data_IF_690582831836
#
_entry.id   IF_690582831836
#
_cell.length_a   1.000
_cell.length_b   1.000
_cell.length_c   1.000
_cell.angle_alpha   90.00
_cell.angle_beta   90.00
_cell.angle_gamma   90.00
#
_symmetry.space_group_name_H-M   'P 1'
#
loop_
_entity.id
_entity.type
_entity.pdbx_description
1 polymer ?
#
# COMPACT_ATOMS: atom_id res chain seq x y z
N UNK A 1 5.84 -10.34 4.59
CA UNK A 1 7.29 -10.06 4.65
C UNK A 1 8.55 -10.54 3.92
N UNK A 2 9.25 -11.67 4.03
CA UNK A 2 9.77 -12.03 3.31
C UNK A 2 10.13 -11.90 1.97
N UNK A 3 8.78 -12.42 1.09
CA UNK A 3 8.57 -12.21 -0.35
C UNK A 3 9.06 -10.91 -0.84
N UNK A 4 8.51 -9.88 -0.54
CA UNK A 4 8.36 -8.49 -0.48
C UNK A 4 10.39 -8.07 -0.81
N UNK A 5 10.59 -8.28 0.69
CA UNK A 5 12.03 -7.85 1.07
C UNK A 5 12.74 -8.76 -0.10
N UNK A 6 12.48 -10.12 -0.30
CA UNK A 6 13.49 -11.24 -1.61
C UNK A 6 13.33 -10.51 -2.76
N UNK A 7 11.84 -9.41 -3.25
CA UNK A 7 11.38 -9.22 -4.64
C UNK A 7 12.30 -7.27 -4.40
N UNK A 8 12.19 -6.59 -3.68
CA UNK A 8 13.13 -5.72 -2.91
C UNK A 8 14.44 -5.74 -3.02
N UNK A 9 14.91 -6.57 -3.21
CA UNK A 9 16.79 -7.04 -2.66
C UNK A 9 17.21 -7.55 -4.10
N UNK A 10 16.33 -8.08 -5.08
CA UNK A 10 16.30 -8.58 -6.45
C UNK A 10 16.68 -7.66 -7.77
N UNK A 11 15.43 -6.41 -7.12
CA UNK A 11 15.43 -5.12 -7.65
C UNK A 11 16.65 -4.30 -7.44
N UNK A 12 16.91 -4.20 -6.42
CA UNK A 12 18.48 -3.51 -5.91
C UNK A 12 19.43 -4.23 -6.74
N UNK A 13 19.51 -5.52 -6.59
CA UNK A 13 20.84 -6.67 -7.09
C UNK A 13 20.82 -5.76 -8.47
N UNK A 14 19.75 -6.19 -9.16
CA UNK A 14 19.20 -5.08 -10.84
C UNK A 14 20.14 -4.19 -11.23
N UNK A 15 19.53 -2.96 -10.49
CA UNK A 15 19.98 -1.98 -10.36
C UNK A 15 21.47 -1.51 -10.07
N UNK A 16 22.06 -2.11 -9.12
CA UNK A 16 23.38 -2.48 -8.71
C UNK A 16 24.33 -2.92 -9.65
N UNK A 17 24.41 -4.06 -10.06
CA UNK A 17 24.95 -4.96 -11.52
C UNK A 17 24.87 -3.81 -12.82
N UNK A 18 24.33 -2.62 -12.89
CA UNK A 18 24.40 -1.82 -13.68
C UNK A 18 25.51 -0.97 -13.58
N UNK A 19 25.95 -0.50 -12.03
CA UNK A 19 26.72 0.08 -11.47
C UNK A 19 28.17 -0.70 -11.97
N UNK A 20 28.14 -2.02 -10.86
CA UNK A 20 29.24 -2.66 -11.20
C UNK A 20 28.80 -4.18 -10.89
N UNK A 21 29.48 -5.44 -11.60
CA UNK A 21 29.30 -6.26 -11.82
C UNK A 21 29.65 -7.45 -10.26
N UNK A 22 30.79 -6.86 -9.71
CA UNK A 22 31.72 -7.42 -8.48
C UNK A 22 31.31 -7.11 -7.11
N UNK A 23 29.83 -7.80 -6.64
CA UNK A 23 29.33 -7.70 -5.39
C UNK A 23 28.89 -8.85 -5.07
N UNK A 24 28.45 -9.63 -3.93
CA UNK A 24 28.10 -10.31 -3.57
C UNK A 24 26.91 -9.89 -2.80
N UNK A 25 25.41 -10.49 -2.35
CA UNK A 25 24.39 -10.28 -1.54
C UNK A 25 24.15 -11.44 -0.48
N UNK A 26 24.23 -11.64 0.69
CA UNK A 26 24.21 -12.63 1.58
C UNK A 26 22.96 -12.12 2.32
N UNK A 27 22.24 -13.09 3.05
CA UNK A 27 20.91 -12.71 4.05
C UNK A 27 21.82 -12.27 5.51
N UNK A 28 20.85 -11.57 6.31
CA UNK A 28 22.03 -10.85 7.44
C UNK A 28 21.23 -11.70 8.74
N UNK A 29 21.61 -10.99 10.09
CA UNK A 29 20.69 -11.40 11.00
C UNK A 29 19.55 -10.81 11.61
N UNK A 30 19.03 -9.52 10.65
CA UNK A 30 18.03 -9.03 11.15
C UNK A 30 17.55 -8.54 12.38
N UNK A 31 18.14 -6.84 12.17
CA UNK A 31 19.31 -6.07 11.85
C UNK A 31 20.30 -6.42 10.99
N UNK A 32 21.29 -6.38 10.13
CA UNK A 32 20.24 -6.02 8.63
C UNK A 32 19.39 -7.22 8.07
N UNK A 33 18.53 -6.75 7.36
CA UNK A 33 18.12 -7.76 6.04
C UNK A 33 19.06 -8.66 5.63
N UNK A 34 20.03 -8.04 5.03
CA UNK A 34 21.09 -8.47 3.90
C UNK A 34 22.35 -7.53 4.12
N UNK A 35 23.38 -8.20 3.53
CA UNK A 35 24.84 -7.72 3.77
C UNK A 35 25.17 -7.73 2.24
N UNK A 36 25.53 -6.58 1.99
CA UNK A 36 25.88 -6.08 0.27
C UNK A 36 27.86 -6.56 0.79
N UNK A 37 28.29 -7.13 -0.14
CA UNK A 37 29.65 -7.34 -0.07
C UNK A 37 30.49 -6.56 -1.83
N UNK A 38 31.27 -5.28 -1.27
CA UNK A 38 31.88 -5.07 -2.57
C UNK A 38 33.09 -4.67 -1.89
N UNK A 39 34.12 -4.90 -2.59
CA UNK A 39 35.50 -5.51 -2.18
C UNK A 39 35.94 -5.57 -0.71
N UNK A 40 36.39 -4.66 -0.24
CA UNK A 40 36.73 -5.47 1.50
C UNK A 40 35.72 -4.47 2.23
N UNK A 41 34.54 -4.04 1.39
CA UNK A 41 33.67 -3.26 2.31
C UNK A 41 32.39 -4.55 1.93
N UNK A 42 31.87 -4.45 3.45
CA UNK A 42 30.26 -5.11 4.07
C UNK A 42 29.67 -4.23 4.06
N UNK A 43 28.55 -3.94 3.66
CA UNK A 43 27.50 -2.40 4.03
C UNK A 43 26.04 -3.30 4.49
N UNK A 44 25.46 -3.19 5.10
CA UNK A 44 24.08 -2.97 5.64
C UNK A 44 23.15 -2.93 5.09
N UNK A 45 22.20 -4.19 4.46
CA UNK A 45 20.69 -3.46 3.36
C UNK A 45 20.25 -3.39 4.32
N UNK A 46 18.87 -2.40 5.09
CA UNK A 46 17.76 -2.76 5.92
C UNK A 46 16.61 -2.96 4.38
N UNK A 47 15.52 -3.57 4.69
CA UNK A 47 14.38 -3.33 3.46
C UNK A 47 13.10 -3.26 4.38
N UNK A 48 12.42 -2.00 3.72
CA UNK A 48 11.02 -1.71 4.45
C UNK A 48 10.28 -1.65 3.14
N UNK A 49 8.90 -1.24 3.91
CA UNK A 49 7.45 -0.73 2.74
C UNK A 49 7.53 0.67 3.58
N UNK A 50 6.93 0.94 2.03
CA UNK A 50 6.13 2.11 2.48
C UNK A 50 4.72 2.51 2.23
N UNK A 51 4.17 2.09 3.42
CA UNK A 51 2.87 1.47 3.14
C UNK A 51 1.95 2.64 3.67
N UNK A 52 0.97 2.83 3.31
CA UNK A 52 -0.59 3.93 3.47
C UNK A 52 -0.45 3.61 5.28
N UNK A 53 -1.47 4.59 5.83
CA UNK A 53 -1.20 5.16 6.99
C UNK A 53 -2.32 3.55 7.55
N UNK A 54 -2.54 3.10 8.73
CA UNK A 54 -2.52 2.03 9.07
C UNK A 54 -4.65 2.01 9.29
N UNK A 55 -4.41 3.54 9.41
CA UNK A 55 -6.34 3.77 9.35
C UNK A 55 -6.63 3.17 7.94
N UNK A 56 -6.43 3.85 6.90
CA UNK A 56 -6.19 3.94 5.82
C UNK A 56 -6.59 2.10 5.34
N UNK A 57 -5.65 1.71 5.32
CA UNK A 57 -5.58 0.12 5.00
C UNK A 57 -6.86 -0.68 5.51
N UNK A 58 -7.18 -0.30 6.96
CA UNK A 58 -8.13 -1.05 7.99
C UNK A 58 -9.24 -0.84 7.32
N UNK A 59 -9.34 0.63 7.13
CA UNK A 59 -10.62 0.89 6.58
C UNK A 59 -10.90 0.49 4.80
N UNK A 60 -10.43 0.11 3.88
CA UNK A 60 -10.19 -0.12 2.72
C UNK A 60 -10.14 -1.76 2.88
N UNK A 61 -9.74 -2.30 3.34
CA UNK A 61 -9.73 -4.01 3.51
C UNK A 61 -10.91 -4.46 4.33
N UNK A 62 -11.84 -3.39 5.39
CA UNK A 62 -13.01 -3.82 5.77
C UNK A 62 -13.92 -3.80 4.84
N UNK A 63 -13.90 -2.40 4.59
CA UNK A 63 -15.19 -2.57 3.31
C UNK A 63 -15.13 -3.38 2.27
N UNK A 64 -13.56 -3.77 1.52
CA UNK A 64 -13.76 -4.57 0.60
C UNK A 64 -14.26 -6.17 0.81
N UNK A 65 -13.93 -6.74 2.49
CA UNK A 65 -14.28 -7.68 3.42
C UNK A 65 -15.85 -7.32 2.83
N UNK A 66 -16.78 -6.44 3.66
CA UNK A 66 -18.11 -6.36 3.27
C UNK A 66 -18.73 -6.20 1.96
N UNK A 67 -18.16 -5.96 0.93
CA UNK A 67 -18.52 -6.37 -0.20
C UNK A 67 -18.03 -7.53 -0.64
N UNK A 68 -17.18 -8.51 -0.64
CA UNK A 68 -17.41 -9.64 -0.58
C UNK A 68 -18.10 -10.39 -0.06
N UNK A 69 -18.36 -10.48 1.49
CA UNK A 69 -19.62 -11.04 1.97
C UNK A 69 -21.18 -10.73 1.79
N UNK A 70 -21.24 -9.44 1.36
CA UNK A 70 -22.46 -9.24 0.39
C UNK A 70 -22.91 -10.15 -1.01
N UNK A 71 -21.65 -10.13 -1.66
CA UNK A 71 -21.88 -10.74 -2.80
C UNK A 71 -22.30 -11.96 -2.65
N UNK A 72 -21.61 -12.88 -1.97
CA UNK A 72 -21.43 -13.96 -1.64
C UNK A 72 -22.80 -14.58 -1.12
N UNK A 73 -23.25 -13.43 -0.03
CA UNK A 73 -24.94 -13.55 0.13
C UNK A 73 -25.67 -13.59 -1.10
N UNK A 74 -25.82 -12.71 -1.68
CA UNK A 74 -26.60 -12.23 -3.50
C UNK A 74 -26.43 -12.46 -4.63
N UNK A 75 -25.11 -13.20 -4.79
CA UNK A 75 -24.75 -13.88 -6.39
C UNK A 75 -26.12 -14.68 -6.30
N UNK A 76 -25.99 -14.99 -6.03
CA UNK A 76 -27.20 -16.73 -6.47
C UNK A 76 -28.96 -15.83 -6.99
N UNK A 77 -28.79 -14.53 -6.40
CA UNK A 77 -30.39 -14.07 -7.03
C UNK A 77 -30.24 -12.86 -7.82
N UNK A 78 -29.16 -12.45 -8.25
CA UNK A 78 -28.24 -11.49 -9.42
C UNK A 78 -28.21 -11.95 -10.19
N UNK A 79 -29.17 -11.92 -11.55
CA UNK A 79 -29.49 -12.63 -12.88
C UNK A 79 -28.22 -12.63 -13.85
N UNK A 80 -27.75 -13.38 -14.55
CA UNK A 80 -26.75 -13.65 -15.44
C UNK A 80 -26.54 -12.81 -16.62
N UNK A 81 -25.66 -11.71 -16.67
CA UNK A 81 -25.18 -10.49 -17.33
C UNK A 81 -25.39 -9.51 -16.65
N UNK A 82 -25.65 -9.34 -15.00
CA UNK A 82 -26.18 -8.16 -14.30
C UNK A 82 -24.90 -7.97 -13.32
N UNK A 83 -25.03 -7.18 -12.76
CA UNK A 83 -23.93 -6.82 -11.52
C UNK A 83 -24.85 -5.45 -11.20
N UNK A 84 -24.61 -5.50 -9.53
CA UNK A 84 -24.61 -4.24 -8.56
C UNK A 84 -23.50 -3.81 -8.78
N UNK A 85 -22.96 -2.68 -8.75
CA UNK A 85 -22.01 -1.75 -8.33
C UNK A 85 -22.08 -1.05 -7.04
N UNK A 86 -21.22 -0.33 -6.04
CA UNK A 86 -21.51 -0.36 -5.03
C UNK A 86 -20.17 1.08 -4.75
N UNK A 87 -20.36 1.99 -4.73
CA UNK A 87 -19.77 3.38 -4.25
C UNK A 87 -19.89 3.42 -2.56
N UNK A 88 -18.76 3.18 -2.26
CA UNK A 88 -18.53 2.72 -0.80
C UNK A 88 -17.68 3.97 0.38
N UNK A 89 -18.16 5.00 1.07
CA UNK A 89 -17.17 5.66 1.77
C UNK A 89 -16.45 5.47 3.17
N UNK A 90 -15.64 4.93 3.46
CA UNK A 90 -15.16 4.82 5.19
C UNK A 90 -13.91 6.27 5.66
N UNK A 91 -14.09 6.25 6.83
CA UNK A 91 -14.83 5.15 7.25
C UNK A 91 -16.30 5.35 8.19
N UNK A 92 -16.82 4.25 8.41
CA UNK A 92 -17.70 3.92 8.88
C UNK A 92 -18.16 3.99 10.21
N UNK A 93 -19.17 5.18 10.79
CA UNK A 93 -18.71 5.13 12.24
C UNK A 93 -19.66 3.62 13.19
N UNK A 94 -20.37 3.35 12.73
CA UNK A 94 -21.21 2.08 12.98
C UNK A 94 -21.34 0.93 12.15
N UNK A 95 -20.06 0.27 11.71
CA UNK A 95 -19.92 -1.10 10.79
C UNK A 95 -21.65 -1.90 11.03
N UNK A 96 -21.69 -1.90 12.23
CA UNK A 96 -22.66 -3.44 12.57
C UNK A 96 -23.88 -3.09 11.84
N UNK A 97 -24.28 -2.09 11.90
CA UNK A 97 -25.40 -1.20 11.85
C UNK A 97 -25.83 -1.10 10.04
N UNK A 98 -24.37 -0.92 9.88
CA UNK A 98 -24.00 -0.53 8.19
C UNK A 98 -24.10 -1.33 7.06
N UNK A 99 -23.42 -2.44 7.92
CA UNK A 99 -23.89 -3.63 7.28
C UNK A 99 -25.03 -4.22 7.02
N UNK A 100 -26.01 -4.48 8.51
CA UNK A 100 -26.96 -4.92 8.65
C UNK A 100 -28.12 -3.81 7.50
N UNK A 101 -28.09 -2.74 7.03
CA UNK A 101 -28.63 -1.92 6.67
C UNK A 101 -28.57 -1.92 5.16
N UNK A 102 -27.33 -1.74 4.70
CA UNK A 102 -26.92 -2.26 2.96
C UNK A 102 -27.35 -3.79 2.92
N UNK A 103 -26.90 -4.66 3.26
CA UNK A 103 -27.47 -5.90 3.06
C UNK A 103 -29.22 -5.85 2.70
N UNK A 104 -29.73 -5.03 3.87
CA UNK A 104 -31.23 -5.08 4.02
C UNK A 104 -31.54 -4.22 1.92
N UNK A 105 -31.06 -2.81 2.24
CA UNK A 105 -31.20 -2.01 0.99
C UNK A 105 -30.80 -3.05 -0.22
N UNK A 106 -29.55 -3.84 -0.30
CA UNK A 106 -29.49 -4.90 -1.40
C UNK A 106 -30.73 -5.64 -1.92
N UNK A 107 -31.10 -6.09 -1.15
CA UNK A 107 -31.68 -7.43 -0.91
C UNK A 107 -33.61 -6.87 -1.37
N UNK A 108 -33.71 -5.47 -1.02
CA UNK A 108 -34.95 -4.49 -1.63
C UNK A 108 -34.79 -4.46 -2.94
N UNK A 109 -33.61 -3.87 -3.49
CA UNK A 109 -33.33 -3.57 -4.48
C UNK A 109 -33.42 -5.40 -5.25
N UNK A 110 -32.57 -6.19 -5.26
CA UNK A 110 -32.65 -7.26 -5.74
C UNK A 110 -34.23 -8.05 -6.29
N UNK A 111 -35.39 -7.87 -5.51
CA UNK A 111 -36.14 -8.08 -5.13
C UNK A 111 -37.31 -7.17 -5.77
N UNK A 112 -36.63 -6.20 -6.50
CA UNK A 112 -37.69 -5.09 -7.68
C UNK A 112 -38.41 -4.01 -6.57
N UNK A 113 -38.22 -4.07 -5.18
CA UNK A 113 -39.25 -3.08 -4.22
C UNK A 113 -37.99 -1.72 -4.53
N UNK A 114 -36.42 -1.62 -4.99
CA UNK A 114 -36.15 -0.40 -5.03
C UNK A 114 -35.11 -0.58 -6.03
N UNK A 115 -36.06 0.47 -7.17
CA UNK A 115 -35.51 0.99 -8.24
C UNK A 115 -34.23 1.58 -8.61
N UNK A 116 -33.01 0.96 -9.06
CA UNK A 116 -31.61 1.22 -9.66
C UNK A 116 -31.43 1.06 -10.79
N UNK A 117 -31.31 2.29 -11.79
CA UNK A 117 -31.08 2.16 -13.18
C UNK A 117 -29.71 2.68 -13.27
N UNK A 118 -29.70 4.05 -12.81
CA UNK A 118 -28.62 5.09 -12.52
C UNK A 118 -27.67 5.04 -11.64
N UNK A 119 -27.05 5.38 -11.13
CA UNK A 119 -26.11 5.79 -10.36
C UNK A 119 -26.57 6.49 -9.35
N UNK A 120 -27.43 6.16 -8.21
CA UNK A 120 -28.40 6.59 -6.83
C UNK A 120 -27.98 6.16 -5.39
N UNK A 121 -27.99 7.74 -4.76
CA UNK A 121 -27.54 7.91 -3.72
C UNK A 121 -28.39 7.30 -2.29
N UNK A 122 -28.26 6.96 -1.56
CA UNK A 122 -29.23 6.20 -0.19
C UNK A 122 -28.37 6.43 1.00
N UNK A 123 -28.83 7.08 1.72
CA UNK A 123 -28.74 7.01 3.34
C UNK A 123 -28.52 5.02 4.09
N UNK A 124 -27.67 4.75 4.32
CA UNK A 124 -27.51 3.68 4.55
C UNK A 124 -26.60 3.91 6.13
N UNK A 125 -27.37 4.13 7.10
CA UNK A 125 -27.28 4.24 8.37
C UNK A 125 -26.06 5.58 8.72
N UNK A 126 -26.85 6.68 8.05
CA UNK A 126 -26.19 7.92 8.20
C UNK A 126 -24.83 7.97 7.29
N UNK A 127 -24.50 7.13 6.15
CA UNK A 127 -23.43 6.97 5.27
C UNK A 127 -24.34 6.59 3.71
N UNK A 128 -23.57 8.20 3.28
CA UNK A 128 -23.96 8.26 1.37
C UNK A 128 -23.14 6.85 0.97
N UNK A 129 -24.17 5.87 0.32
CA UNK A 129 -23.82 4.79 -0.43
C UNK A 129 -24.28 5.02 -1.80
N UNK A 130 -24.06 4.98 -2.74
CA UNK A 130 -24.22 4.73 -4.47
C UNK A 130 -24.15 3.65 -4.82
N UNK A 131 -25.93 3.41 -5.57
CA UNK A 131 -25.69 2.38 -6.25
C UNK A 131 -26.09 2.38 -7.59
N UNK A 132 -25.29 1.23 -8.73
CA UNK A 132 -26.02 1.19 -9.78
C UNK A 132 -25.94 -0.14 -9.92
N UNK A 133 -27.17 -0.57 -11.14
CA UNK A 133 -27.25 -1.79 -11.38
C UNK A 133 -26.93 -1.74 -13.39
N UNK A 134 -25.82 -2.67 -13.48
CA UNK A 134 -25.39 -3.01 -14.73
C UNK A 134 -25.77 -4.25 -15.44
N UNK A 135 -26.06 -3.52 -16.77
CA UNK A 135 -26.22 -4.62 -17.70
C UNK A 135 -25.17 -5.17 -18.87
N UNK A 136 -24.55 -6.29 -18.61
CA UNK A 136 -23.23 -6.48 -19.53
C UNK A 136 -23.71 -7.57 -19.84
N UNK A 137 -23.90 -8.80 -20.13
CA UNK A 137 -24.68 -9.63 -20.87
C UNK A 137 -23.26 -11.09 -20.43
N UNK A 138 -22.67 -10.71 -19.92
CA UNK A 138 -21.23 -11.36 -19.39
C UNK A 138 -21.84 -12.53 -18.21
N UNK A 139 -21.47 -14.25 -18.44
CA UNK A 139 -21.77 -14.70 -16.69
C UNK A 139 -20.80 -14.72 -15.68
N UNK A 140 -19.71 -14.44 -15.98
CA UNK A 140 -18.39 -15.01 -15.32
C UNK A 140 -18.03 -13.87 -14.26
N UNK A 141 -18.66 -12.53 -14.73
CA UNK A 141 -18.11 -11.16 -13.98
C UNK A 141 -19.02 -11.48 -12.66
N UNK A 142 -18.34 -10.95 -11.47
CA UNK A 142 -18.54 -10.58 -10.10
C UNK A 142 -19.81 -10.31 -9.81
N UNK A 143 -21.23 -10.66 -8.93
CA UNK A 143 -22.16 -9.73 -9.07
C UNK A 143 -22.52 -8.72 -8.40
N UNK A 144 -21.22 -8.43 -7.67
CA UNK A 144 -21.53 -7.12 -6.90
C UNK A 144 -20.09 -6.77 -6.54
N UNK A 145 -19.93 -5.44 -7.14
CA UNK A 145 -18.61 -4.98 -7.01
C UNK A 145 -18.33 -3.99 -6.50
N UNK A 146 -17.75 -3.94 -5.74
CA UNK A 146 -17.41 -2.68 -4.59
C UNK A 146 -15.88 -1.34 -4.97
N UNK A 147 -16.25 -0.02 -5.29
CA UNK A 147 -15.36 0.43 -5.46
C UNK A 147 -15.63 1.63 -3.93
N UNK A 148 -14.12 1.48 -3.06
CA UNK A 148 -13.62 1.80 -2.09
C UNK A 148 -12.95 3.08 -2.01
N UNK A 149 -13.59 4.09 -1.32
CA UNK A 149 -12.83 5.85 -1.26
C UNK A 149 -12.68 6.28 -0.03
N UNK A 150 -11.85 6.96 0.64
CA UNK A 150 -12.22 7.46 1.95
C UNK A 150 -12.66 8.76 1.89
N UNK A 151 -13.46 9.17 2.95
CA UNK A 151 -14.57 10.06 3.36
C UNK A 151 -13.43 11.54 3.14
N UNK A 152 -12.54 11.12 4.12
CA UNK A 152 -11.43 12.24 4.04
C UNK A 152 -10.07 11.94 3.32
N UNK A 153 -10.07 12.47 1.87
CA UNK A 153 -9.57 12.59 0.98
C UNK A 153 -8.08 12.97 1.26
N UNK A 154 -6.96 12.66 0.69
CA UNK A 154 -5.69 12.78 1.13
C UNK A 154 -5.30 14.34 0.55
N UNK A 155 -5.86 14.98 1.32
CA UNK A 155 -5.54 16.69 0.69
C UNK A 155 -4.17 17.18 0.38
N UNK A 156 -2.96 16.25 0.99
CA UNK A 156 -1.75 16.76 0.56
C UNK A 156 -0.97 15.23 0.44
N UNK A 157 -1.02 14.61 -0.60
CA UNK A 157 -0.08 13.73 -1.14
C UNK A 157 1.31 13.94 -0.78
N UNK A 158 1.62 15.42 -1.00
CA UNK A 158 3.29 15.32 -0.67
C UNK A 158 3.37 15.46 0.87
N UNK A 159 2.66 16.02 1.58
CA UNK A 159 2.70 15.88 3.36
C UNK A 159 2.84 14.12 3.68
N UNK A 160 1.91 13.57 3.40
CA UNK A 160 1.28 12.11 3.22
C UNK A 160 2.98 11.48 3.18
N UNK A 161 3.64 11.65 1.71
CA UNK A 161 5.17 11.05 1.30
C UNK A 161 6.37 11.64 2.65
N UNK A 162 6.32 12.79 3.07
CA UNK A 162 7.29 13.63 4.18
C UNK A 162 6.59 12.71 5.32
N UNK A 163 5.57 12.47 6.28
CA UNK A 163 5.21 11.34 7.14
C UNK A 163 5.60 10.03 6.97
N UNK A 164 5.50 9.38 6.10
CA UNK A 164 6.05 8.39 5.93
C UNK A 164 7.21 8.05 5.68
N UNK A 165 8.04 9.07 5.15
CA UNK A 165 9.05 8.65 5.23
C UNK A 165 10.24 9.04 6.35
N UNK A 166 9.65 10.30 7.10
CA UNK A 166 10.06 10.73 8.28
C UNK A 166 10.45 9.36 9.48
N UNK A 167 9.24 8.56 9.19
CA UNK A 167 8.53 7.63 10.14
C UNK A 167 9.54 6.68 9.61
N UNK A 168 9.59 6.08 8.37
CA UNK A 168 10.35 4.95 8.05
C UNK A 168 12.25 4.99 8.54
N UNK A 169 12.47 6.32 7.80
CA UNK A 169 13.99 6.98 8.27
C UNK A 169 14.59 6.97 10.04
N UNK A 170 13.26 7.36 10.72
CA UNK A 170 13.48 7.46 12.06
C UNK A 170 13.20 5.79 12.64
N UNK A 171 12.44 5.24 12.25
CA UNK A 171 12.66 3.85 13.06
C UNK A 171 13.45 2.99 12.51
N UNK A 172 13.87 2.80 10.95
CA UNK A 172 15.03 1.95 10.77
C UNK A 172 16.57 2.45 11.11
N UNK A 173 16.76 3.80 11.68
CA UNK A 173 18.04 4.49 11.85
C UNK A 173 17.90 3.69 13.32
N UNK A 174 16.85 3.88 14.35
CA UNK A 174 16.72 3.33 15.82
C UNK A 174 17.32 1.53 15.65
N UNK A 175 16.58 1.13 14.91
CA UNK A 175 16.95 -0.49 14.80
C UNK A 175 17.96 -0.71 13.97
N UNK A 176 18.62 0.60 13.48
CA UNK A 176 19.60 -0.46 12.84
C UNK A 176 21.07 0.14 13.98
N UNK A 177 20.40 1.04 14.92
CA UNK A 177 21.81 1.60 15.87
C UNK A 177 22.51 0.73 16.46
N UNK A 178 22.23 -0.29 16.20
CA UNK A 178 23.18 -1.44 17.34
C UNK A 178 23.42 -2.85 16.63
N UNK A 179 23.78 -2.02 15.47
CA UNK A 179 24.46 -2.96 13.83
C UNK A 179 25.60 -2.86 14.65
N UNK A 180 26.49 -3.80 15.53
CA UNK A 180 28.13 -3.57 16.29
C UNK A 180 29.15 -2.91 15.34
N UNK A 181 29.35 -2.13 15.35
CA UNK A 181 30.82 -1.88 15.15
C UNK A 181 31.61 -1.51 16.25
N UNK A 182 32.71 -2.07 16.37
CA UNK A 182 33.83 -1.76 16.89
C UNK A 182 34.35 -0.68 16.65
N UNK A 183 34.32 -0.19 15.59
CA UNK A 183 35.01 0.91 14.63
C UNK A 183 34.21 2.00 13.87
N UNK A 184 33.32 2.10 14.45
CA UNK A 184 32.01 2.86 13.99
C UNK A 184 31.92 3.46 12.46
N UNK A 185 32.43 2.61 11.49
CA UNK A 185 32.76 2.90 10.11
C UNK A 185 32.06 2.02 9.20
N UNK A 186 31.22 0.75 9.49
CA UNK A 186 30.30 0.30 8.60
C UNK A 186 28.95 0.93 8.45
N UNK A 187 29.04 1.52 6.53
CA UNK A 187 28.32 1.98 5.50
C UNK A 187 26.76 1.31 5.66
N UNK A 188 25.55 1.95 5.89
CA UNK A 188 24.23 1.45 6.30
C UNK A 188 23.74 2.17 4.65
N UNK A 189 22.43 1.33 3.43
CA UNK A 189 21.86 1.52 2.82
C UNK A 189 20.52 0.77 3.58
N UNK A 190 19.36 1.79 2.94
CA UNK A 190 18.08 1.40 3.20
C UNK A 190 17.46 1.17 1.77
N UNK A 191 16.68 0.26 1.54
CA UNK A 191 15.73 -0.45 0.50
C UNK A 191 14.22 -0.09 0.49
N UNK A 192 13.52 0.51 0.55
CA UNK A 192 12.06 0.66 0.83
C UNK A 192 10.95 0.26 -0.48
N UNK A 193 10.57 -0.50 -0.46
CA UNK A 193 8.97 -1.02 -1.41
C UNK A 193 8.45 0.05 -1.37
N UNK A 194 7.84 0.84 -2.36
CA UNK A 194 6.59 1.74 -2.51
C UNK A 194 5.16 0.89 -2.81
N UNK A 195 4.43 0.45 -2.06
CA UNK A 195 3.16 -0.53 -1.91
C UNK A 195 2.34 0.55 -1.62
N UNK A 196 2.22 2.10 -1.71
CA UNK A 196 1.48 3.30 -1.80
C UNK A 196 0.98 3.49 -3.12
N UNK A 197 -0.60 3.14 -2.89
CA UNK A 197 -1.01 3.60 -4.35
C UNK A 197 -1.17 5.19 -5.11
N UNK A 198 -0.50 5.73 -4.40
CA UNK A 198 -0.95 7.44 -4.83
C UNK A 198 0.53 7.88 -5.06
N UNK A 199 1.63 7.09 -3.96
CA UNK A 199 2.72 7.70 -4.21
C UNK A 199 4.05 7.69 -5.16
N UNK A 200 4.98 8.13 -5.73
CA UNK A 200 5.53 8.26 -6.56
C UNK A 200 7.30 8.51 -6.60
N UNK A 201 8.05 7.79 -7.30
CA UNK A 201 9.38 8.87 -7.06
C UNK A 201 9.36 9.93 -7.10
N UNK A 202 8.68 10.93 -7.73
CA UNK A 202 8.72 12.00 -7.38
C UNK A 202 8.40 12.12 -5.96
N UNK A 203 7.16 11.99 -5.42
CA UNK A 203 6.67 12.49 -4.41
C UNK A 203 7.76 12.16 -2.97
N UNK A 204 8.80 10.81 -3.26
CA UNK A 204 9.90 10.63 -1.70
C UNK A 204 10.77 11.10 -2.48
N UNK A 205 11.21 11.86 -3.72
CA UNK A 205 12.59 12.65 -3.72
C UNK A 205 12.54 13.63 -3.07
N UNK A 206 10.75 14.74 -3.62
CA UNK A 206 10.57 15.78 -2.56
C UNK A 206 10.79 15.77 -1.45
N UNK A 207 10.10 14.79 -0.78
CA UNK A 207 10.04 13.99 0.47
C UNK A 207 11.79 14.30 1.11
N UNK A 208 12.50 13.39 0.58
CA UNK A 208 13.89 13.14 1.23
C UNK A 208 14.46 14.65 1.19
N UNK A 209 14.56 15.66 0.05
CA UNK A 209 15.47 16.73 0.42
C UNK A 209 14.47 17.79 0.99
N UNK A 210 13.54 17.56 1.87
CA UNK A 210 12.60 18.38 3.38
C UNK A 210 12.53 17.28 4.43
N UNK A 211 13.42 16.51 4.36
CA UNK A 211 13.62 15.42 5.39
C UNK A 211 14.01 16.27 7.28
N UNK A 212 13.41 16.24 8.12
CA UNK A 212 13.27 16.58 8.85
C UNK A 212 13.87 15.55 10.07
N UNK A 213 14.32 14.62 9.94
CA UNK A 213 15.11 13.40 10.64
C UNK A 213 16.79 13.51 10.43
N UNK A 214 17.39 13.59 10.89
CA UNK A 214 19.00 12.78 10.95
C UNK A 214 18.94 11.48 10.54
N UNK A 215 19.79 10.99 9.62
CA UNK A 215 20.02 9.62 9.96
C UNK A 215 21.39 9.28 9.06
N UNK A 216 22.01 8.25 9.26
CA UNK A 216 23.93 7.44 8.75
C UNK A 216 23.24 7.06 7.78
N UNK A 217 22.26 6.22 7.18
CA UNK A 217 22.14 6.06 5.62
C UNK A 217 22.93 6.73 4.59
N UNK A 218 23.57 5.96 3.92
CA UNK A 218 24.52 6.57 2.54
C UNK A 218 23.81 6.57 1.60
N UNK A 219 22.79 5.53 1.38
CA UNK A 219 22.29 5.15 0.62
C UNK A 219 21.12 5.05 0.58
N UNK A 220 19.52 5.94 0.03
CA UNK A 220 18.19 4.86 0.47
C UNK A 220 17.94 5.19 -1.13
N UNK A 221 17.68 3.63 -1.53
CA UNK A 221 16.64 3.02 -3.08
C UNK A 221 15.15 3.24 -2.21
N UNK A 222 14.67 3.79 -3.33
CA UNK A 222 13.35 2.85 -3.57
C UNK A 222 12.89 2.67 -4.87
N UNK A 223 12.09 1.25 -4.46
CA UNK A 223 11.82 0.41 -5.22
C UNK A 223 10.26 -0.15 -5.48
N UNK A 224 10.17 0.25 -6.78
CA UNK A 224 8.59 0.37 -7.51
C UNK A 224 8.25 -0.74 -7.93
N UNK A 225 6.43 -0.71 -8.12
CA UNK A 225 5.88 -2.41 -8.37
C UNK A 225 6.47 -2.67 -10.16
N UNK A 226 6.95 -2.02 -10.72
CA UNK A 226 7.50 -2.61 -12.04
C UNK A 226 9.29 -2.91 -11.74
N UNK A 227 9.89 -3.39 -10.55
CA UNK A 227 10.99 -3.31 -10.49
C UNK A 227 12.29 -2.33 -10.83
N UNK A 228 11.60 -1.35 -11.17
CA UNK A 228 12.06 -0.01 -11.35
C UNK A 228 12.32 0.75 -9.50
N UNK A 229 14.04 0.75 -9.84
CA UNK A 229 14.71 1.89 -8.46
C UNK A 229 15.19 3.00 -9.14
N UNK A 230 14.40 3.89 -8.09
CA UNK A 230 15.31 4.80 -7.64
C UNK A 230 16.05 4.92 -6.66
N UNK A 231 17.19 5.73 -6.60
CA UNK A 231 17.87 6.44 -5.78
C UNK A 231 17.73 7.55 -5.29
N UNK A 232 16.79 7.87 -4.02
CA UNK A 232 16.42 8.95 -3.90
C UNK A 232 17.06 9.67 -2.56
N UNK A 233 18.10 9.20 -2.07
CA UNK A 233 19.43 9.89 -1.32
C UNK A 233 20.80 9.05 -1.81
N UNK A 234 21.58 10.08 -1.59
CA UNK A 234 23.18 9.27 -2.17
C UNK A 234 24.06 10.59 -1.12
N UNK A 235 25.07 9.62 -0.58
CA UNK A 235 25.65 10.28 0.32
C UNK A 235 27.26 9.45 -0.01
N UNK A 236 27.87 9.73 -1.40
CA UNK A 236 28.76 9.16 -1.56
C UNK A 236 30.26 10.08 -1.47
N UNK A 237 30.86 9.40 -0.14
CA UNK A 237 31.94 9.59 -0.01
C UNK A 237 33.70 9.62 -1.15
#
# INVERSE_FOLDING_TARGET
MRFDEEYAKNAIEAYLRKESSDFTITEGENPPDYYIQIDSKKIALEITRAEPPSDRKTVDTSLARLCSQINDQFKTRIPDGESLLLDLKGPVANPRNFEKSLSNLIGQIIEGKTEVGNWKCFDVSGEAVKIKRLTHGQKWRKKIIGFIGNKEPVTDIQSEAQSILNKIIKSKEAKTATINDPQGKREKWLGILNTHPLLDSNNFQIAMGNLNVVHTFTRIFLVLENSEVVEIFSNRS
#
